data_IF_511471419116
#
_entry.id   IF_511471419116
#
_cell.length_a   1.000
_cell.length_b   1.000
_cell.length_c   1.000
_cell.angle_alpha   90.00
_cell.angle_beta   90.00
_cell.angle_gamma   90.00
#
_symmetry.space_group_name_H-M   'P 1'
#
loop_
_entity.id
_entity.type
_entity.pdbx_description
1 polymer ?
#
# COMPACT_ATOMS: atom_id res chain seq x y z
N UNK A 1 17.48 11.70 -17.81
CA UNK A 1 17.91 10.57 -17.32
C UNK A 1 17.25 10.13 -16.70
N UNK A 2 16.45 8.50 -16.75
CA UNK A 2 15.55 8.03 -15.82
C UNK A 2 16.38 6.92 -15.02
N UNK A 3 16.41 6.76 -13.59
CA UNK A 3 17.67 6.02 -13.11
C UNK A 3 16.67 4.44 -12.79
N UNK A 4 16.98 4.16 -13.57
CA UNK A 4 16.74 2.29 -13.56
C UNK A 4 17.27 2.12 -12.76
N UNK A 5 16.14 2.18 -11.22
CA UNK A 5 17.04 1.38 -10.40
C UNK A 5 16.37 0.30 -10.83
N UNK A 6 16.95 -0.73 -11.49
CA UNK A 6 16.73 -2.20 -11.58
C UNK A 6 16.58 -3.01 -9.95
N UNK A 7 15.18 -3.12 -9.49
CA UNK A 7 15.39 -3.52 -8.16
C UNK A 7 15.85 -4.92 -8.32
N UNK A 8 16.96 -5.50 -7.92
CA UNK A 8 17.47 -7.15 -8.42
C UNK A 8 16.61 -7.37 -6.68
N UNK A 9 15.46 -8.85 -7.13
CA UNK A 9 15.15 -9.37 -6.17
C UNK A 9 15.98 -10.11 -5.30
N UNK A 10 16.06 -9.48 -4.07
CA UNK A 10 16.98 -10.00 -2.93
C UNK A 10 16.29 -11.90 -3.10
N UNK A 11 17.80 -12.27 -3.22
CA UNK A 11 17.51 -13.85 -3.27
C UNK A 11 17.19 -14.62 -1.52
N UNK A 12 17.68 -13.74 -0.80
CA UNK A 12 17.47 -14.07 0.54
C UNK A 12 16.09 -12.96 1.50
N UNK A 13 15.58 -13.86 2.04
CA UNK A 13 14.60 -13.33 3.68
C UNK A 13 15.43 -12.15 4.32
N UNK A 14 16.86 -12.51 4.56
CA UNK A 14 17.79 -11.84 5.55
C UNK A 14 18.00 -9.93 5.21
N UNK A 15 18.09 -10.09 3.37
CA UNK A 15 18.29 -9.01 3.01
C UNK A 15 17.20 -8.12 2.28
N UNK A 16 15.87 -8.81 2.45
CA UNK A 16 14.63 -8.19 2.03
C UNK A 16 14.23 -6.99 2.44
N UNK A 17 14.10 -6.10 1.59
CA UNK A 17 14.16 -4.45 1.51
C UNK A 17 12.85 -4.20 2.47
N UNK A 18 11.96 -4.65 2.43
CA UNK A 18 10.62 -4.42 2.84
C UNK A 18 10.49 -5.68 4.22
N UNK A 19 11.46 -6.09 4.70
CA UNK A 19 11.85 -7.21 5.92
C UNK A 19 11.36 -6.46 7.50
N UNK A 20 11.60 -4.93 7.41
CA UNK A 20 11.28 -4.08 8.61
C UNK A 20 9.80 -3.91 8.70
N UNK A 21 8.82 -4.21 7.98
CA UNK A 21 7.56 -4.18 8.03
C UNK A 21 6.59 -4.94 7.44
N UNK A 22 7.12 -6.27 6.90
CA UNK A 22 6.33 -7.29 6.28
C UNK A 22 6.10 -8.17 7.16
N UNK A 23 5.15 -9.11 7.03
CA UNK A 23 4.49 -10.17 7.94
C UNK A 23 6.25 -11.34 8.78
N UNK A 24 7.54 -11.21 8.40
CA UNK A 24 8.47 -11.67 8.51
C UNK A 24 9.23 -10.66 9.67
N UNK A 25 9.11 -9.36 9.53
CA UNK A 25 9.88 -8.58 10.67
C UNK A 25 10.89 -8.65 11.79
N UNK A 26 9.88 -9.85 12.61
CA UNK A 26 9.99 -10.26 13.43
C UNK A 26 10.78 -11.57 14.15
N UNK A 27 10.78 -12.07 12.54
CA UNK A 27 11.40 -13.72 12.64
C UNK A 27 12.82 -13.58 12.89
N UNK A 28 12.76 -14.62 14.15
CA UNK A 28 14.49 -15.04 14.28
C UNK A 28 15.01 -15.90 12.43
N UNK A 29 16.37 -16.12 12.78
CA UNK A 29 17.08 -17.05 11.67
C UNK A 29 16.37 -18.16 11.16
N UNK A 30 16.09 -18.65 11.79
CA UNK A 30 15.89 -20.46 11.49
C UNK A 30 14.23 -20.19 10.95
N UNK A 31 13.22 -19.65 11.83
CA UNK A 31 11.99 -19.08 11.07
C UNK A 31 12.28 -18.44 9.86
N UNK A 32 13.08 -17.36 9.53
CA UNK A 32 13.48 -17.31 8.06
C UNK A 32 13.64 -18.15 6.84
N UNK A 33 14.91 -19.25 7.61
CA UNK A 33 14.82 -20.29 6.63
C UNK A 33 13.95 -21.20 6.48
N UNK A 34 12.88 -21.28 7.12
CA UNK A 34 11.71 -22.54 6.94
C UNK A 34 10.85 -21.28 6.32
N UNK A 35 10.84 -19.86 6.37
CA UNK A 35 9.78 -19.24 5.31
C UNK A 35 10.66 -19.14 3.91
N UNK A 36 11.61 -19.40 3.87
CA UNK A 36 12.53 -19.42 2.72
C UNK A 36 12.38 -20.64 1.91
N UNK A 37 12.08 -21.89 2.35
CA UNK A 37 11.34 -23.18 2.36
C UNK A 37 10.40 -23.04 1.21
N UNK A 38 9.39 -22.05 2.01
CA UNK A 38 8.28 -22.06 0.97
C UNK A 38 7.79 -20.88 0.42
N UNK A 39 8.48 -19.86 0.05
CA UNK A 39 9.02 -18.90 -0.37
C UNK A 39 9.22 -19.03 -2.18
N UNK A 40 8.51 -18.08 -2.92
CA UNK A 40 8.38 -17.90 -4.08
C UNK A 40 8.53 -16.38 -4.93
N UNK A 41 8.63 -15.86 -5.74
CA UNK A 41 8.45 -14.56 -6.22
C UNK A 41 7.08 -14.98 -7.20
N UNK A 42 6.42 -13.94 -7.68
CA UNK A 42 5.46 -13.55 -8.69
C UNK A 42 5.77 -12.08 -8.69
N UNK A 43 6.10 -12.08 -10.51
CA UNK A 43 5.77 -11.01 -11.14
C UNK A 43 4.65 -10.48 -11.67
N UNK A 44 3.86 -9.54 -11.93
CA UNK A 44 3.25 -9.06 -12.88
C UNK A 44 3.07 -7.34 -13.70
N UNK A 45 3.04 -7.46 -14.52
CA UNK A 45 2.92 -6.07 -15.51
C UNK A 45 1.78 -4.78 -15.04
N UNK A 46 1.94 -4.07 -14.90
CA UNK A 46 1.07 -3.05 -14.72
C UNK A 46 -0.43 -3.23 -15.79
N UNK A 47 -1.48 -3.31 -14.72
CA UNK A 47 -2.78 -3.40 -15.57
C UNK A 47 -3.05 -4.56 -15.71
N UNK A 48 -1.83 -5.89 -14.86
CA UNK A 48 -2.44 -7.23 -14.95
C UNK A 48 -3.33 -7.68 -13.66
N UNK A 49 -4.18 -8.62 -13.75
CA UNK A 49 -5.00 -9.23 -12.66
C UNK A 49 -3.88 -9.97 -12.06
N UNK A 50 -3.95 -9.68 -10.78
CA UNK A 50 -2.63 -10.17 -9.52
C UNK A 50 -4.04 -12.09 -8.92
N UNK A 51 -5.23 -11.66 -8.60
CA UNK A 51 -6.10 -12.60 -7.50
C UNK A 51 -7.26 -11.76 -8.82
N UNK A 52 -8.07 -12.78 -8.38
CA UNK A 52 -9.83 -12.59 -9.16
C UNK A 52 -10.80 -12.73 -7.46
N UNK A 53 -11.50 -11.52 -7.50
CA UNK A 53 -12.43 -12.00 -6.87
C UNK A 53 -13.23 -13.29 -6.54
N UNK A 54 -13.72 -13.93 -5.42
CA UNK A 54 -13.82 -15.51 -5.36
C UNK A 54 -13.21 -16.81 -5.61
N UNK A 55 -11.57 -16.28 -6.36
CA UNK A 55 -10.69 -17.70 -6.90
C UNK A 55 -10.02 -17.93 -5.21
N UNK A 56 -10.06 -19.47 -5.72
CA UNK A 56 -8.90 -20.08 -4.66
C UNK A 56 -7.90 -19.66 -4.27
N UNK A 57 -7.44 -19.32 -3.09
CA UNK A 57 -6.04 -19.03 -2.95
C UNK A 57 -5.39 -19.98 -2.32
N UNK A 58 -3.95 -20.30 -3.22
CA UNK A 58 -3.68 -21.32 -2.45
C UNK A 58 -2.30 -20.63 -2.28
N UNK A 59 -1.80 -19.33 -1.96
CA UNK A 59 -1.04 -18.95 -1.28
C UNK A 59 -1.64 -17.14 -0.70
N UNK A 60 -0.23 -17.02 0.12
CA UNK A 60 -0.06 -15.76 1.31
C UNK A 60 0.87 -14.79 0.05
N UNK A 61 1.05 -13.81 0.35
CA UNK A 61 2.22 -12.75 0.22
C UNK A 61 2.38 -11.42 0.08
N UNK A 62 3.27 -10.53 0.51
CA UNK A 62 3.34 -9.22 0.38
C UNK A 62 4.08 -8.86 -0.74
N UNK A 63 3.65 -7.59 -1.04
CA UNK A 63 4.25 -6.83 -2.35
C UNK A 63 5.84 -6.28 -1.67
N UNK A 64 6.44 -6.71 -2.22
CA UNK A 64 8.12 -6.40 -2.31
C UNK A 64 8.32 -4.76 -3.03
N UNK A 65 8.17 -4.62 -4.34
CA UNK A 65 8.06 -3.44 -4.98
C UNK A 65 6.44 -2.95 -6.12
N UNK A 66 6.61 -2.15 -6.70
CA UNK A 66 5.02 -1.68 -7.68
C UNK A 66 4.38 -1.75 -6.20
N UNK A 67 2.64 -1.74 -7.10
CA UNK A 67 1.39 -1.01 -6.41
C UNK A 67 0.34 -1.74 -6.95
N UNK A 68 -0.62 -2.73 -6.52
CA UNK A 68 -1.58 -2.60 -6.28
C UNK A 68 -2.72 -2.32 -5.98
N UNK A 69 -4.09 -2.39 -6.56
CA UNK A 69 -5.51 -2.10 -5.91
C UNK A 69 -6.27 -3.18 -5.39
N UNK A 70 -6.91 -3.15 -4.41
CA UNK A 70 -8.08 -3.63 -4.02
C UNK A 70 -9.27 -2.97 -4.60
N UNK A 71 -10.27 -3.97 -5.37
CA UNK A 71 -11.45 -3.49 -5.97
C UNK A 71 -12.16 -4.74 -5.54
N UNK A 72 -13.38 -3.91 -5.49
CA UNK A 72 -15.06 -4.81 -4.97
C UNK A 72 -15.52 -4.25 -6.98
N UNK A 73 -16.10 -5.42 -7.10
CA UNK A 73 -17.04 -5.58 -8.14
C UNK A 73 -18.58 -5.72 -7.62
N UNK A 74 -19.23 -4.93 -8.04
CA UNK A 74 -21.04 -4.70 -7.31
C UNK A 74 -21.74 -5.91 -8.29
N UNK A 75 -23.30 -6.04 -8.10
CA UNK A 75 -23.90 -7.15 -8.86
C UNK A 75 -24.22 -6.53 -9.80
N UNK A 76 -24.38 -5.09 -9.95
CA UNK A 76 -24.74 -4.31 -11.31
C UNK A 76 -23.75 -3.73 -11.99
N UNK A 77 -22.56 -4.61 -11.72
CA UNK A 77 -21.11 -4.45 -12.49
C UNK A 77 -20.30 -3.52 -12.42
N UNK A 78 -20.69 -2.26 -11.38
CA UNK A 78 -20.14 -1.44 -10.95
C UNK A 78 -19.20 -1.52 -10.07
N UNK A 79 -17.55 -0.73 -10.47
CA UNK A 79 -16.24 -1.12 -9.50
C UNK A 79 -15.98 -0.10 -8.17
N UNK A 80 -15.49 -0.62 -7.09
CA UNK A 80 -15.39 0.50 -6.01
C UNK A 80 -13.83 0.10 -5.83
N UNK A 81 -12.82 0.62 -5.96
CA UNK A 81 -11.50 0.68 -5.24
C UNK A 81 -11.96 1.01 -3.93
N UNK A 82 -11.23 -0.33 -3.10
CA UNK A 82 -11.51 -0.04 -1.31
C UNK A 82 -10.13 -0.31 -0.59
N UNK A 83 -9.15 -0.22 -1.66
CA UNK A 83 -7.46 -0.35 -0.38
C UNK A 83 -7.04 0.01 -1.88
N UNK A 84 -5.12 -0.03 -1.38
CA UNK A 84 -3.96 0.67 -2.03
C UNK A 84 -3.36 -0.89 -1.38
N UNK A 85 -2.49 -1.59 -1.87
CA UNK A 85 -0.96 -2.38 -1.71
C UNK A 85 -0.19 -1.86 -1.77
N UNK A 86 0.46 -1.38 -1.30
CA UNK A 86 2.10 -0.80 -1.37
C UNK A 86 3.34 -1.85 -0.45
N UNK A 87 4.13 -1.54 -0.81
CA UNK A 87 5.46 -2.45 -0.58
C UNK A 87 5.19 -2.78 1.31
N UNK A 88 5.82 -3.81 1.29
CA UNK A 88 5.02 -4.38 2.55
C UNK A 88 3.87 -5.37 3.11
N UNK A 89 2.97 -4.81 2.24
CA UNK A 89 1.48 -4.95 2.82
C UNK A 89 1.05 -6.53 2.21
N UNK A 90 0.34 -7.00 3.19
CA UNK A 90 -0.05 -8.18 3.20
C UNK A 90 -0.87 -9.31 2.21
N UNK A 91 -1.18 -9.68 1.93
CA UNK A 91 -2.32 -10.16 0.62
C UNK A 91 -2.61 -11.68 0.91
N UNK A 92 -4.28 -11.81 1.14
CA UNK A 92 -4.13 -13.44 1.84
C UNK A 92 -4.97 -13.45 3.33
N UNK A 93 -5.96 -14.65 3.53
CA UNK A 93 -6.16 -14.37 4.81
C UNK A 93 -6.11 -16.13 5.25
N UNK A 94 -5.09 -16.16 5.89
CA UNK A 94 -5.15 -17.72 6.76
C UNK A 94 -6.15 -18.29 7.49
N UNK A 95 -6.81 -18.88 6.72
CA UNK A 95 -8.24 -20.32 7.06
C UNK A 95 -9.36 -19.75 6.76
N UNK A 96 -8.91 -18.94 5.16
CA UNK A 96 -9.78 -18.80 4.17
C UNK A 96 -9.79 -19.29 2.94
N UNK A 97 -10.48 -19.82 2.22
CA UNK A 97 -10.20 -20.59 1.19
C UNK A 97 -9.98 -19.33 -0.34
N UNK A 98 -11.03 -18.56 -0.08
CA UNK A 98 -11.22 -17.56 -1.24
C UNK A 98 -10.86 -16.52 -1.48
N UNK A 99 -10.37 -15.49 -2.46
CA UNK A 99 -9.85 -13.94 -2.20
C UNK A 99 -11.72 -13.39 -2.14
N UNK A 100 -11.27 -12.35 -1.18
CA UNK A 100 -12.48 -11.33 -1.23
C UNK A 100 -12.35 -9.98 -2.12
N UNK A 101 -11.67 -10.11 -2.97
CA UNK A 101 -11.49 -9.11 -3.47
C UNK A 101 -10.26 -8.60 -4.63
N UNK A 102 -11.09 -8.42 -6.29
CA UNK A 102 -9.87 -7.99 -6.94
C UNK A 102 -8.70 -7.55 -6.62
N UNK A 103 -7.37 -8.04 -6.91
CA UNK A 103 -6.20 -7.45 -7.07
C UNK A 103 -5.78 -7.17 -8.48
N UNK A 104 -5.00 -5.62 -8.40
CA UNK A 104 -4.51 -5.37 -10.12
C UNK A 104 -3.58 -4.75 -9.78
N UNK A 105 -2.32 -5.04 -10.62
CA UNK A 105 -1.21 -4.47 -10.60
C UNK A 105 -1.52 -2.99 -11.12
N UNK A 106 -1.30 -2.37 -10.43
CA UNK A 106 -1.10 -0.63 -10.93
C UNK A 106 -0.27 -0.21 -11.48
N UNK A 107 1.00 -0.52 -11.22
CA UNK A 107 2.81 -0.55 -11.60
C UNK A 107 2.98 -2.38 -12.26
N UNK A 108 4.39 -2.08 -12.56
CA UNK A 108 4.70 -3.75 -12.63
C UNK A 108 5.14 -3.96 -11.01
N UNK A 109 4.78 -4.94 -10.65
CA UNK A 109 4.95 -5.73 -9.52
C UNK A 109 5.86 -6.77 -9.28
N UNK A 110 6.04 -7.05 -8.01
CA UNK A 110 6.72 -8.30 -7.53
C UNK A 110 6.12 -8.57 -5.88
N UNK A 111 5.61 -9.46 -6.13
CA UNK A 111 5.06 -10.20 -4.98
C UNK A 111 6.25 -11.39 -4.22
N UNK A 112 6.28 -11.42 -2.93
CA UNK A 112 7.22 -12.36 -2.33
C UNK A 112 5.59 -13.10 -1.52
N UNK A 113 5.30 -14.26 -2.38
CA UNK A 113 4.50 -14.94 -1.80
C UNK A 113 5.27 -16.41 -0.98
N UNK A 114 4.20 -17.19 -0.09
CA UNK A 114 4.17 -18.52 0.22
C UNK A 114 3.46 -19.54 0.19
N UNK A 115 3.44 -20.67 -0.47
CA UNK A 115 2.49 -21.49 0.05
C UNK A 115 1.69 -21.30 0.77
N UNK A 116 0.51 -21.63 0.25
CA UNK A 116 -0.50 -21.29 2.41
C UNK A 116 -0.62 -22.19 3.18
N UNK A 117 -0.91 -23.27 2.52
CA UNK A 117 -0.70 -24.46 3.29
C UNK A 117 0.18 -24.91 4.10
N UNK A 118 1.77 -24.54 3.85
CA UNK A 118 3.12 -24.67 4.33
C UNK A 118 2.68 -23.15 5.46
N UNK A 119 2.66 -22.33 4.87
CA UNK A 119 2.28 -20.93 5.84
C UNK A 119 1.83 -21.41 6.83
N UNK A 120 0.20 -21.89 7.06
CA UNK A 120 -0.41 -21.87 7.75
C UNK A 120 0.16 -22.79 8.77
N UNK A 121 0.98 -23.91 8.67
CA UNK A 121 1.96 -24.26 9.49
C UNK A 121 2.68 -23.29 10.15
N UNK A 122 3.47 -23.50 8.75
CA UNK A 122 4.78 -22.12 9.80
C UNK A 122 3.82 -21.08 11.16
N UNK A 123 2.39 -20.63 10.74
CA UNK A 123 1.98 -19.79 11.65
C UNK A 123 1.18 -20.10 13.11
N UNK A 124 1.40 -21.46 13.14
CA UNK A 124 1.31 -22.15 14.24
C UNK A 124 2.26 -22.63 15.11
N UNK A 125 3.27 -22.91 14.28
CA UNK A 125 4.39 -23.47 15.10
C UNK A 125 5.41 -22.13 15.74
N UNK A 126 5.03 -20.92 15.18
CA UNK A 126 5.85 -19.73 15.46
C UNK A 126 5.17 -18.65 15.56
N UNK A 127 4.99 -17.98 16.46
CA UNK A 127 4.36 -17.24 17.43
C UNK A 127 4.97 -15.84 16.54
N UNK A 128 6.06 -15.29 16.35
CA UNK A 128 6.21 -14.03 15.62
C UNK A 128 5.67 -13.97 14.73
N UNK A 129 5.19 -15.05 13.75
CA UNK A 129 4.66 -14.93 12.55
C UNK A 129 2.93 -14.33 12.80
N UNK A 130 2.06 -15.13 13.75
CA UNK A 130 0.83 -14.89 14.36
C UNK A 130 1.04 -13.44 14.49
N UNK A 131 1.58 -13.27 16.01
CA UNK A 131 1.93 -11.78 16.63
C UNK A 131 1.76 -10.71 15.48
N UNK A 132 3.03 -10.75 14.67
CA UNK A 132 2.66 -9.97 13.15
C UNK A 132 1.94 -9.55 12.70
N UNK A 133 1.24 -10.55 11.79
CA UNK A 133 0.48 -11.04 11.34
C UNK A 133 -1.22 -10.04 11.92
N UNK A 134 -1.50 -10.27 13.35
CA UNK A 134 -2.38 -9.75 14.34
C UNK A 134 -2.16 -7.91 13.99
N UNK A 135 -1.10 -7.45 14.50
CA UNK A 135 -1.04 -6.22 14.44
C UNK A 135 -0.66 -6.14 13.14
N UNK A 136 -0.61 -6.17 12.12
CA UNK A 136 -0.53 -5.56 10.72
C UNK A 136 -2.17 -5.70 10.37
N UNK A 137 -2.79 -6.77 10.86
CA UNK A 137 -4.47 -6.43 10.67
C UNK A 137 -5.22 -5.69 11.61
N UNK A 138 -4.63 -5.42 12.60
CA UNK A 138 -5.19 -4.19 13.16
C UNK A 138 -4.86 -2.72 12.89
N UNK A 139 -3.52 -2.77 12.43
CA UNK A 139 -2.93 -1.49 11.38
C UNK A 139 -3.98 -1.12 10.65
N UNK A 140 -4.28 -2.47 9.88
CA UNK A 140 -5.33 -2.42 8.38
C UNK A 140 -6.38 -1.60 8.93
N UNK A 141 -6.88 -2.22 9.74
CA UNK A 141 -8.05 -2.02 10.73
C UNK A 141 -8.62 -0.67 11.03
N UNK A 142 -7.73 0.22 11.60
CA UNK A 142 -7.48 1.68 12.13
C UNK A 142 -7.45 2.23 10.56
N UNK A 143 -6.57 1.92 9.74
CA UNK A 143 -6.23 2.71 8.41
C UNK A 143 -7.83 2.50 7.70
N UNK A 144 -8.56 1.63 7.33
CA UNK A 144 -9.77 1.19 7.27
C UNK A 144 -10.63 2.44 7.66
N UNK A 145 -10.83 2.29 9.27
CA UNK A 145 -11.56 3.50 9.90
C UNK A 145 -11.57 4.70 9.52
N UNK A 146 -10.11 5.31 9.72
CA UNK A 146 -9.67 6.35 8.93
C UNK A 146 -9.86 6.70 7.58
N UNK A 147 -9.91 5.80 7.03
CA UNK A 147 -10.22 6.07 5.66
C UNK A 147 -12.12 6.25 5.24
N UNK A 148 -12.77 5.76 6.15
CA UNK A 148 -13.92 5.75 6.25
C UNK A 148 -14.73 7.32 6.39
N UNK A 149 -13.88 7.99 7.22
CA UNK A 149 -13.97 9.08 7.56
C UNK A 149 -13.26 10.44 6.58
N UNK A 150 -12.44 10.05 6.26
CA UNK A 150 -11.95 10.97 4.64
C UNK A 150 -12.97 10.54 3.79
N UNK A 151 -13.51 9.44 3.26
CA UNK A 151 -14.07 9.72 2.13
C UNK A 151 -15.92 9.91 2.78
N UNK A 152 -16.04 10.30 4.16
CA UNK A 152 -17.56 10.51 4.76
C UNK A 152 -17.81 11.99 4.96
N UNK A 153 -16.32 12.39 5.48
CA UNK A 153 -16.41 14.09 6.13
C UNK A 153 -15.67 14.90 5.47
N UNK A 154 -14.60 14.29 4.98
CA UNK A 154 -13.32 15.59 4.57
C UNK A 154 -14.61 16.18 2.99
N UNK A 155 -13.79 17.49 2.71
CA UNK A 155 -14.14 17.91 1.68
C UNK A 155 -13.29 17.32 0.52
N UNK A 156 -12.82 17.78 -0.80
CA UNK A 156 -12.28 17.18 -2.19
C UNK A 156 -11.00 17.70 -1.93
N UNK A 157 -10.25 18.60 -1.21
CA UNK A 157 -9.21 19.34 -0.82
C UNK A 157 -8.22 18.20 -0.02
N UNK A 158 -9.10 17.95 1.35
CA UNK A 158 -8.87 17.70 2.58
C UNK A 158 -8.36 16.01 2.00
N UNK A 159 -9.50 15.49 1.08
CA UNK A 159 -9.13 13.74 0.92
C UNK A 159 -7.78 13.73 -0.37
N UNK A 160 -7.58 14.89 -1.10
CA UNK A 160 -6.50 14.24 -1.95
C UNK A 160 -5.25 14.77 -1.09
N UNK A 161 -5.17 15.69 0.12
CA UNK A 161 -3.90 15.77 0.78
C UNK A 161 -3.57 14.86 1.78
N UNK A 162 -5.15 14.37 2.08
CA UNK A 162 -5.06 12.79 3.46
C UNK A 162 -4.55 11.91 2.54
N UNK A 163 -4.81 11.56 1.01
CA UNK A 163 -4.29 10.84 -0.10
C UNK A 163 -2.54 10.72 0.02
N UNK A 164 -2.41 12.33 -0.34
CA UNK A 164 -0.71 12.17 -0.68
C UNK A 164 0.17 12.00 0.68
N UNK A 165 -0.64 12.93 1.76
CA UNK A 165 0.19 12.26 3.09
C UNK A 165 0.37 10.73 3.24
N UNK A 166 -0.46 9.92 2.94
CA UNK A 166 -0.39 8.37 3.26
C UNK A 166 0.74 8.04 2.38
N UNK A 167 0.41 8.57 1.26
CA UNK A 167 1.99 7.73 0.11
C UNK A 167 2.99 8.32 0.87
N UNK A 168 3.11 9.72 0.74
CA UNK A 168 4.65 10.22 1.52
C UNK A 168 4.55 9.54 2.73
N UNK A 169 4.28 9.04 3.63
CA UNK A 169 5.07 8.58 4.67
C UNK A 169 5.15 6.84 4.47
N UNK A 170 4.27 6.55 3.46
CA UNK A 170 4.44 5.07 3.05
C UNK A 170 5.81 5.30 2.89
N UNK A 171 5.81 6.16 1.53
CA UNK A 171 7.37 5.93 0.48
C UNK A 171 8.43 6.34 1.72
N UNK A 172 8.40 7.14 2.53
CA UNK A 172 9.21 7.58 3.49
C UNK A 172 9.71 6.52 4.23
N UNK A 173 8.79 5.88 4.84
CA UNK A 173 8.88 4.28 5.73
C UNK A 173 9.95 3.28 5.01
N UNK A 174 9.60 3.01 4.27
CA UNK A 174 10.07 2.32 2.66
C UNK A 174 11.96 2.50 2.33
N UNK A 175 11.88 3.72 2.52
CA UNK A 175 12.80 4.00 2.31
C UNK A 175 13.82 4.62 3.39
N UNK A 176 13.44 4.40 4.78
CA UNK A 176 13.93 4.35 5.76
C UNK A 176 14.75 5.77 5.76
N UNK A 177 13.23 6.83 5.73
CA UNK A 177 14.09 8.18 5.56
C UNK A 177 12.88 8.96 6.56
N UNK A 178 13.57 9.99 7.13
CA UNK A 178 12.50 10.92 8.06
C UNK A 178 11.95 11.76 7.46
N UNK A 179 10.36 12.11 8.00
CA UNK A 179 9.07 12.46 7.81
C UNK A 179 9.32 13.80 7.85
N UNK A 180 10.46 14.54 8.25
CA UNK A 180 10.82 15.88 8.72
C UNK A 180 11.23 16.39 7.47
N UNK A 181 10.69 17.61 6.95
CA UNK A 181 11.19 18.49 5.96
C UNK A 181 10.35 18.08 4.49
N UNK A 182 11.35 18.64 3.77
CA UNK A 182 11.09 18.59 2.35
C UNK A 182 10.91 16.58 1.79
N UNK A 183 9.57 16.25 1.63
CA UNK A 183 9.14 14.55 0.62
C UNK A 183 8.92 14.69 -0.20
N UNK A 184 10.09 14.06 -1.69
CA UNK A 184 10.11 13.17 -2.32
C UNK A 184 9.79 12.61 -2.73
N UNK A 185 8.05 11.91 -3.75
CA UNK A 185 7.79 10.78 -3.85
C UNK A 185 7.11 10.72 -5.18
N UNK A 186 7.01 9.50 -5.94
CA UNK A 186 5.84 9.00 -7.35
C UNK A 186 4.91 8.75 -6.75
N UNK A 187 3.93 9.57 -7.59
CA UNK A 187 2.63 9.24 -7.02
C UNK A 187 2.21 8.41 -8.03
N UNK A 188 1.56 7.04 -7.70
CA UNK A 188 1.66 5.92 -8.11
C UNK A 188 0.16 5.56 -8.97
N UNK A 189 -0.71 6.55 -8.70
CA UNK A 189 -1.56 6.50 -8.77
C UNK A 189 -2.21 7.58 -10.00
N UNK A 190 -2.98 7.43 -11.32
CA UNK A 190 -3.49 8.10 -12.34
C UNK A 190 -4.87 8.94 -11.46
N UNK A 191 -4.78 10.13 -12.42
CA UNK A 191 -5.95 11.00 -11.35
C UNK A 191 -7.40 10.09 -11.80
N UNK A 192 -7.46 9.77 -13.21
CA UNK A 192 -8.45 8.17 -13.04
C UNK A 192 -8.63 6.98 -11.25
N UNK A 193 -7.41 6.69 -10.97
CA UNK A 193 -7.60 6.13 -10.17
C UNK A 193 -7.79 6.92 -8.63
N UNK A 194 -7.42 8.13 -8.41
CA UNK A 194 -7.42 8.78 -7.75
C UNK A 194 -8.95 9.37 -7.79
N UNK A 195 -10.04 9.09 -8.57
CA UNK A 195 -11.11 9.98 -8.50
C UNK A 195 -12.18 8.68 -7.93
N UNK A 196 -11.62 7.32 -8.33
CA UNK A 196 -12.27 6.30 -7.95
C UNK A 196 -12.15 6.11 -6.42
N UNK A 197 -10.75 5.97 -5.70
CA UNK A 197 -10.38 5.38 -4.82
C UNK A 197 -10.84 6.99 -4.02
N UNK A 198 -11.04 8.21 -4.52
CA UNK A 198 -11.53 9.08 -3.41
C UNK A 198 -13.44 9.63 -3.60
N UNK A 199 -13.81 8.60 -4.58
CA UNK A 199 -15.37 8.58 -4.50
C UNK A 199 -15.41 10.54 -5.15
N UNK A 200 -14.03 10.67 -5.96
CA UNK A 200 -14.64 12.51 -6.62
C UNK A 200 -14.68 12.24 -8.60
N UNK A 201 -14.68 13.14 -8.54
CA UNK A 201 -14.77 13.10 -10.32
C UNK A 201 -13.41 13.66 -10.72
N UNK A 202 -12.67 12.71 -11.83
CA UNK A 202 -11.26 12.90 -12.42
C UNK A 202 -11.13 14.75 -12.65
N UNK A 203 -12.10 15.80 -13.06
CA UNK A 203 -11.92 16.60 -13.13
C UNK A 203 -11.97 17.68 -11.54
N UNK A 204 -12.30 16.99 -10.80
CA UNK A 204 -12.35 17.54 -8.86
C UNK A 204 -11.01 16.84 -8.88
N UNK A 205 -10.34 16.09 -8.98
CA UNK A 205 -9.17 16.15 -8.13
C UNK A 205 -7.91 16.49 -9.77
N UNK A 206 -8.07 16.51 -10.52
CA UNK A 206 -6.93 17.51 -11.36
C UNK A 206 -7.20 18.98 -11.19
N UNK A 207 -8.60 19.69 -10.36
CA UNK A 207 -8.29 20.80 -10.01
C UNK A 207 -7.88 20.97 -8.72
N UNK A 208 -8.33 20.31 -7.99
CA UNK A 208 -7.47 20.20 -6.31
C UNK A 208 -6.40 20.19 -6.58
N UNK A 209 -5.32 19.39 -7.08
CA UNK A 209 -4.00 19.25 -7.42
C UNK A 209 -3.53 20.15 -7.75
N UNK A 210 -4.27 20.60 -9.10
CA UNK A 210 -3.72 22.60 -9.54
C UNK A 210 -3.82 23.45 -8.40
N UNK A 211 -4.80 23.30 -7.19
CA UNK A 211 -4.80 24.11 -6.31
C UNK A 211 -3.57 24.16 -5.00
N UNK A 212 -3.63 22.60 -5.10
CA UNK A 212 -2.28 22.38 -4.20
C UNK A 212 -1.08 23.02 -4.73
N UNK A 213 -1.20 23.13 -5.71
CA UNK A 213 0.06 23.54 -6.74
C UNK A 213 0.49 25.00 -6.10
N UNK A 214 -0.83 25.55 -6.88
CA UNK A 214 -1.02 27.03 -6.88
C UNK A 214 -0.29 27.87 -5.55
N UNK A 215 -0.77 27.21 -4.14
CA UNK A 215 -0.61 27.05 -3.35
C UNK A 215 0.36 27.22 -2.59
N UNK A 216 1.73 26.13 -3.41
CA UNK A 216 2.34 25.61 -2.86
C UNK A 216 2.67 24.82 -2.07
N UNK A 217 2.01 24.32 -1.41
CA UNK A 217 1.45 22.69 -0.92
C UNK A 217 2.47 21.99 -1.39
N UNK A 218 2.36 21.71 -2.81
CA UNK A 218 2.91 19.91 -3.24
C UNK A 218 3.57 21.30 -4.37
N UNK A 219 4.95 20.60 -5.00
CA UNK A 219 5.26 20.81 -6.82
C UNK A 219 4.92 19.17 -7.23
N UNK A 220 5.20 19.89 -8.74
CA UNK A 220 4.82 18.75 -9.55
C UNK A 220 6.05 18.71 -10.64
N UNK A 221 6.34 17.40 -10.92
CA UNK A 221 7.53 17.65 -11.78
C UNK A 221 7.32 16.56 -12.72
N UNK A 222 6.31 16.92 -14.28
CA UNK A 222 5.82 15.85 -14.93
C UNK A 222 4.17 15.62 -14.03
N UNK A 223 3.78 14.49 -14.28
CA UNK A 223 2.74 13.82 -13.82
C UNK A 223 2.07 13.01 -12.52
N UNK A 224 3.34 12.68 -12.07
CA UNK A 224 3.40 11.82 -11.01
C UNK A 224 4.93 12.06 -10.04
N UNK A 225 6.02 12.46 -10.19
CA UNK A 225 6.92 12.97 -9.26
C UNK A 225 6.25 14.31 -8.46
N UNK A 226 5.86 14.12 -7.08
CA UNK A 226 5.70 15.17 -6.30
C UNK A 226 6.52 15.18 -5.08
N UNK A 227 6.87 16.66 -4.91
CA UNK A 227 7.18 17.19 -4.10
C UNK A 227 7.03 17.72 -3.16
N UNK A 228 6.57 17.32 -1.82
CA UNK A 228 5.87 18.03 -1.09
C UNK A 228 7.04 18.87 0.14
N UNK A 229 7.14 20.05 -0.07
CA UNK A 229 8.35 21.03 0.60
C UNK A 229 7.99 21.03 2.44
N UNK A 230 6.85 20.87 2.77
CA UNK A 230 7.04 20.95 4.03
C UNK A 230 5.33 19.82 4.48
N UNK A 231 5.91 18.44 4.79
CA UNK A 231 4.88 17.95 5.26
C UNK A 231 3.81 18.08 6.76
N UNK A 232 4.24 18.80 7.53
CA UNK A 232 2.80 19.37 8.34
C UNK A 232 2.01 20.39 7.72
N UNK A 233 2.19 21.54 6.62
CA UNK A 233 1.63 22.06 5.96
C UNK A 233 0.40 21.21 5.13
N UNK A 234 1.01 19.93 4.61
CA UNK A 234 0.28 19.10 4.03
C UNK A 234 -0.71 18.26 4.95
N UNK A 235 -0.65 18.16 6.03
CA UNK A 235 -1.59 17.12 7.09
C UNK A 235 -2.56 18.17 7.45
N UNK A 236 -2.38 19.77 7.32
CA UNK A 236 -2.89 20.80 8.10
C UNK A 236 -3.92 21.08 7.08
N UNK A 237 -3.60 21.09 5.56
CA UNK A 237 -4.43 20.73 4.49
C UNK A 237 -5.44 19.52 4.57
N UNK A 238 -5.27 18.64 5.01
CA UNK A 238 -5.72 17.06 5.41
C UNK A 238 -7.01 17.02 6.04
N UNK A 239 -6.98 18.42 6.90
CA UNK A 239 -8.06 18.78 8.04
C UNK A 239 -7.71 17.33 9.57
N UNK A 240 -6.09 17.25 9.38
CA UNK A 240 -5.50 16.69 10.69
C UNK A 240 -5.12 17.61 11.66
N UNK A 241 -6.32 18.10 12.50
CA UNK A 241 -5.75 19.19 13.09
C UNK A 241 -5.35 18.15 14.22
N UNK A 242 -4.10 18.77 15.06
CA UNK A 242 -3.15 18.61 15.92
C UNK A 242 -3.70 17.58 17.30
N UNK A 243 -4.92 16.80 17.09
CA UNK A 243 -5.77 15.98 18.34
C UNK A 243 -5.83 14.81 18.43
N UNK A 244 -4.64 14.13 17.51
CA UNK A 244 -4.36 12.90 17.47
C UNK A 244 -5.18 11.71 16.86
N UNK A 245 -4.75 11.93 15.35
CA UNK A 245 -5.03 11.05 14.01
C UNK A 245 -3.52 10.57 14.35
N UNK A 246 -3.12 8.90 14.79
CA UNK A 246 -2.21 8.50 15.06
C UNK A 246 -2.14 7.97 13.72
N UNK A 247 -1.16 8.46 13.18
CA UNK A 247 -0.63 7.71 11.78
C UNK A 247 0.66 6.89 12.26
N UNK A 248 0.58 5.76 12.80
CA UNK A 248 1.61 5.09 13.21
C UNK A 248 2.37 3.90 11.68
#
# INVERSE_FOLDING_TARGET
>A
MLNERSLSIPVDCTECPIRHRAVCARCESDELERLEEIKYYRKFEAGQTVIWSGDRMDFVGSVVSGIATLTQTMEDGRTQMVGLLLPSDFVGRPGRANAAYDVVATTDLVMCCFRKAPFEEQMRQTPHIAQRLLEMTLDELDAAREWMLVLGRKTAREKIASLLSIIARRDASINMRNVTGSIVFDLPLTREAMADYLGLTLETVSRQISALRKDGVISLEGKRHVTVPDMQRLLDEAGDDSDGGVFA
#
